data_IF_657385831310
#
_entry.id   IF_657385831310
#
_cell.length_a   1.000
_cell.length_b   1.000
_cell.length_c   1.000
_cell.angle_alpha   90.00
_cell.angle_beta   90.00
_cell.angle_gamma   90.00
#
_symmetry.space_group_name_H-M   'P 1'
#
loop_
_entity.id
_entity.type
_entity.pdbx_description
1 polymer ?
#
# COMPACT_ATOMS: atom_id res chain seq x y z
N UNK A 1 15.10 3.42 -6.30
CA UNK A 1 13.64 2.96 -5.85
C UNK A 1 12.63 2.50 -6.65
N UNK A 2 12.66 1.08 -6.44
CA UNK A 2 11.76 0.63 -7.36
C UNK A 2 9.82 0.83 -7.01
N UNK A 3 9.20 1.44 -7.47
CA UNK A 3 7.64 1.57 -7.89
C UNK A 3 7.44 0.62 -7.62
N UNK A 4 6.12 0.07 -6.89
CA UNK A 4 5.56 -1.13 -6.51
C UNK A 4 3.78 -0.48 -6.92
N UNK A 5 3.50 -1.17 -7.95
CA UNK A 5 2.02 -1.42 -7.72
C UNK A 5 1.36 -2.06 -6.96
N UNK A 6 0.12 -1.36 -6.42
CA UNK A 6 -0.88 -2.37 -5.62
C UNK A 6 -2.58 -1.80 -6.10
N UNK A 7 -3.25 -2.82 -5.90
CA UNK A 7 -4.33 -2.89 -6.55
C UNK A 7 -5.15 -2.41 -4.79
N UNK A 8 -6.47 -1.42 -5.43
CA UNK A 8 -7.00 -1.25 -4.08
C UNK A 8 -7.96 -2.11 -3.26
N UNK A 9 -7.70 -3.61 -4.08
CA UNK A 9 -8.55 -5.13 -2.88
C UNK A 9 -7.53 -5.15 -1.95
N UNK A 10 -5.96 -4.55 -2.47
CA UNK A 10 -4.76 -5.20 -1.60
C UNK A 10 -4.28 -4.22 -0.08
N UNK A 11 -5.56 -3.17 -0.33
CA UNK A 11 -5.15 -2.32 0.85
C UNK A 11 -6.56 -2.88 2.11
N UNK A 12 -5.94 -2.65 3.10
CA UNK A 12 -6.78 -3.54 4.51
C UNK A 12 -6.91 -2.10 5.08
N UNK A 13 -7.60 -2.04 6.28
CA UNK A 13 -8.11 -0.95 7.03
C UNK A 13 -7.89 0.34 6.79
N UNK A 14 -8.29 0.69 5.60
CA UNK A 14 -8.26 2.04 4.87
C UNK A 14 -9.07 1.88 3.76
N UNK A 15 -9.86 3.03 3.33
CA UNK A 15 -10.34 2.67 1.96
C UNK A 15 -9.23 3.66 1.14
N UNK A 16 -9.44 3.36 -0.47
CA UNK A 16 -8.12 3.32 -1.22
C UNK A 16 -8.17 5.02 -1.46
N UNK A 17 -9.23 5.91 -0.99
CA UNK A 17 -9.88 7.44 -1.09
C UNK A 17 -9.08 7.99 0.24
N UNK A 18 -8.92 7.55 1.36
CA UNK A 18 -8.14 8.52 2.07
C UNK A 18 -6.70 8.05 2.28
N UNK A 19 -5.97 7.56 1.38
CA UNK A 19 -4.89 7.60 0.46
C UNK A 19 -4.44 9.02 -0.21
N UNK A 20 -3.64 9.80 0.78
CA UNK A 20 -3.20 11.15 -0.22
C UNK A 20 -1.44 11.16 -0.55
N UNK A 21 -1.19 11.51 -1.88
CA UNK A 21 0.46 11.82 -2.04
C UNK A 21 1.36 12.13 -0.88
N UNK A 22 1.57 11.35 -0.40
CA UNK A 22 2.95 12.22 0.49
C UNK A 22 2.47 11.46 2.03
N UNK A 23 1.48 10.26 2.12
CA UNK A 23 1.30 9.60 2.87
C UNK A 23 2.46 8.37 3.27
N UNK A 24 2.49 8.20 4.31
CA UNK A 24 3.54 6.61 5.10
C UNK A 24 2.78 5.88 5.37
N UNK A 25 2.87 4.71 3.96
CA UNK A 25 2.15 3.25 4.04
C UNK A 25 3.12 2.32 4.39
N UNK A 26 2.65 0.98 5.36
CA UNK A 26 2.86 -0.21 5.10
C UNK A 26 2.57 -0.97 4.01
N UNK A 27 3.42 -1.80 3.52
CA UNK A 27 3.20 -2.81 2.59
C UNK A 27 3.88 -4.17 2.49
N UNK A 28 3.58 -5.10 2.20
CA UNK A 28 4.26 -6.53 2.16
C UNK A 28 4.52 -6.54 0.62
N UNK A 29 5.95 -6.68 0.09
CA UNK A 29 6.01 -7.29 -1.29
C UNK A 29 5.40 -8.64 -1.78
N UNK A 30 5.03 -8.54 -2.72
CA UNK A 30 3.78 -9.48 -3.05
C UNK A 30 4.00 -9.92 -4.82
N UNK A 31 3.15 -10.56 -5.19
CA UNK A 31 3.15 -10.45 -6.84
C UNK A 31 1.41 -10.58 -7.15
N UNK A 32 1.75 -9.26 -8.02
CA UNK A 32 -0.08 -9.46 -8.63
C UNK A 32 -0.44 -10.04 -9.36
N UNK A 33 -1.70 -9.91 -10.31
CA UNK A 33 -2.09 -10.95 -10.54
C UNK A 33 -1.49 -11.51 -12.29
N UNK A 34 -0.27 -10.51 -12.95
CA UNK A 34 0.36 -10.42 -14.16
C UNK A 34 1.81 -11.30 -13.76
N UNK A 35 2.08 -11.15 -12.92
CA UNK A 35 3.59 -11.96 -12.08
C UNK A 35 4.31 -10.93 -11.77
N UNK A 36 4.26 -9.63 -11.72
CA UNK A 36 4.76 -8.95 -11.23
C UNK A 36 4.82 -8.13 -9.74
N UNK A 37 5.79 -7.70 -9.49
CA UNK A 37 6.22 -7.66 -8.09
C UNK A 37 4.92 -6.32 -7.94
N UNK A 38 4.53 -6.41 -6.66
CA UNK A 38 3.15 -5.73 -6.47
C UNK A 38 3.33 -4.97 -4.85
N UNK A 39 2.99 -4.31 -4.59
CA UNK A 39 2.66 -4.14 -3.02
C UNK A 39 1.45 -4.36 -2.39
N UNK A 40 1.32 -5.68 -1.20
CA UNK A 40 0.07 -6.25 -1.16
C UNK A 40 -0.34 -5.81 0.82
N UNK A 41 -1.54 -5.83 0.76
CA UNK A 41 -1.66 -5.84 2.34
C UNK A 41 -1.32 -4.30 2.85
N UNK A 42 -1.50 -3.13 1.83
CA UNK A 42 -0.90 -1.61 1.84
C UNK A 42 -2.09 -1.04 3.16
N UNK A 43 -1.36 -0.82 4.41
CA UNK A 43 -2.18 0.09 5.64
C UNK A 43 -1.36 1.58 5.55
N UNK A 44 -2.08 2.37 6.12
CA UNK A 44 -1.99 3.65 6.64
C UNK A 44 -0.43 3.14 7.72
N UNK A 45 0.87 3.25 7.35
CA UNK A 45 1.82 3.10 8.84
C UNK A 45 1.12 4.54 9.73
N UNK A 46 1.07 3.89 10.65
CA UNK A 46 0.69 4.63 12.12
C UNK A 46 1.48 5.87 11.98
N UNK A 47 0.98 6.81 12.46
CA UNK A 47 2.18 8.15 12.24
C UNK A 47 2.51 7.79 14.23
N UNK A 48 3.81 7.58 14.52
CA UNK A 48 3.98 8.10 15.42
C UNK A 48 3.83 9.10 16.08
N UNK A 49 3.18 8.97 17.18
CA UNK A 49 2.10 9.39 18.01
C UNK A 49 2.43 10.85 18.11
N UNK A 50 1.65 12.28 17.68
CA UNK A 50 2.12 13.54 18.31
C UNK A 50 1.01 13.41 19.65
#
# INVERSE_FOLDING_TARGET
>A
ETDLFFHRNDIEGVEFNSLSEGQEVEFERGQGRDGRPAAVKVRLAQPEGE
#
